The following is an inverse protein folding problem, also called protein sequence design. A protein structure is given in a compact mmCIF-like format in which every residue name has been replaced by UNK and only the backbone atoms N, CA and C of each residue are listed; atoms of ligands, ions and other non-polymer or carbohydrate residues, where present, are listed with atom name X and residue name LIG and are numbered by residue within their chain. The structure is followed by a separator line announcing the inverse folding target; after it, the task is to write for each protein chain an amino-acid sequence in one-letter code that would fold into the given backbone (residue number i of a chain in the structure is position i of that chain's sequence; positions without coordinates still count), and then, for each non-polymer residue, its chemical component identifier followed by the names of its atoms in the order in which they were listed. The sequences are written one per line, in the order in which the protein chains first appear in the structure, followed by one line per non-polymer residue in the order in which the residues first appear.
data_IF_563669033528
#
_entry.id   IF_563669033528
#
_cell.length_a   1.000
_cell.length_b   1.000
_cell.length_c   1.000
_cell.angle_alpha   90.00
_cell.angle_beta   90.00
_cell.angle_gamma   90.00
#
_symmetry.space_group_name_H-M   'P 1'
#
loop_
_entity.id
_entity.type
_entity.pdbx_description
1 polymer ?
#
# COMPACT_ATOMS: atom_id res chain seq x y z
N UNK A 1 1.64 -11.47 -9.65
CA UNK A 1 1.13 -10.36 -10.42
C UNK A 1 2.54 -9.92 -11.05
N UNK A 2 2.02 -9.10 -13.00
CA UNK A 2 3.56 -8.84 -12.86
C UNK A 2 2.98 -7.52 -13.81
N UNK A 3 3.75 -6.50 -13.61
CA UNK A 3 2.92 -5.21 -14.24
C UNK A 3 4.17 -5.27 -15.52
N UNK A 4 3.63 -4.85 -16.68
CA UNK A 4 4.40 -4.28 -17.96
C UNK A 4 5.59 -3.09 -17.74
N UNK A 5 5.50 -2.33 -17.26
CA UNK A 5 6.02 -0.53 -16.58
C UNK A 5 6.28 -0.89 -15.41
N UNK A 6 6.96 -0.34 -15.04
CA UNK A 6 7.14 0.29 -14.22
C UNK A 6 6.37 1.61 -13.61
N UNK A 7 6.79 2.48 -12.47
CA UNK A 7 5.91 4.03 -12.21
C UNK A 7 4.65 3.63 -11.36
N UNK A 8 4.47 5.07 -11.06
CA UNK A 8 3.16 5.71 -10.35
C UNK A 8 2.26 4.83 -10.43
N UNK A 9 2.19 4.68 -12.14
CA UNK A 9 0.51 3.92 -12.84
C UNK A 9 0.20 3.26 -12.45
N UNK A 10 1.48 1.95 -11.33
CA UNK A 10 0.82 0.93 -10.96
C UNK A 10 0.57 0.80 -9.04
N UNK A 11 0.78 2.20 -8.85
CA UNK A 11 0.14 2.15 -7.57
C UNK A 11 -0.74 2.11 -6.96
N UNK A 12 -2.16 2.26 -7.26
CA UNK A 12 -3.19 1.80 -6.73
C UNK A 12 -3.57 0.68 -7.12
N UNK A 13 -2.93 -0.35 -7.96
CA UNK A 13 -3.18 -1.53 -8.37
C UNK A 13 -2.54 -2.83 -7.16
N UNK A 14 -1.38 -2.01 -6.97
CA UNK A 14 -0.02 -2.68 -6.17
C UNK A 14 -1.13 -2.56 -5.24
N UNK A 15 -1.40 -1.75 -4.57
CA UNK A 15 -1.92 -1.46 -3.31
C UNK A 15 -3.70 -2.39 -2.98
N UNK A 16 -4.17 -2.10 -4.00
CA UNK A 16 -5.00 -3.21 -3.83
C UNK A 16 -4.59 -4.81 -4.09
N UNK A 17 -4.01 -5.09 -4.60
CA UNK A 17 -3.60 -6.69 -4.28
C UNK A 17 -2.95 -6.74 -2.99
N UNK A 18 -2.12 -6.13 -2.13
CA UNK A 18 -1.62 -6.01 -1.15
C UNK A 18 -2.96 -5.71 -0.05
N UNK A 19 -3.63 -4.86 -0.48
CA UNK A 19 -4.72 -5.39 1.01
C UNK A 19 -5.47 -6.71 0.98
N UNK A 20 -5.75 -7.04 -0.49
CA UNK A 20 -6.78 -8.25 -0.61
C UNK A 20 -5.72 -9.22 -0.23
N UNK A 21 -4.77 -9.19 -0.44
CA UNK A 21 -3.76 -10.53 0.13
C UNK A 21 -3.86 -10.36 1.76
N UNK A 22 -3.79 -9.28 2.16
CA UNK A 22 -3.66 -9.06 3.74
C UNK A 22 -4.84 -8.95 4.47
N UNK A 23 -5.84 -9.43 3.62
CA UNK A 23 -7.11 -9.73 4.42
C UNK A 23 -7.53 -11.04 3.98
N UNK A 24 -7.01 -12.21 2.74
CA UNK A 24 -6.91 -13.45 2.23
C UNK A 24 -6.01 -13.91 4.01
N UNK A 25 -5.10 -13.52 4.47
CA UNK A 25 -4.20 -14.22 5.19
C UNK A 25 -3.75 -13.07 7.21
N UNK A 26 -5.37 -12.58 7.08
CA UNK A 26 -6.06 -11.84 8.29
C UNK A 26 -4.51 -11.21 9.23
N UNK A 27 -4.06 -10.32 8.16
CA UNK A 27 -2.81 -9.81 8.15
C UNK A 27 -3.55 -8.26 8.76
N UNK A 28 -3.10 -7.74 10.14
CA UNK A 28 -3.42 -6.17 10.68
C UNK A 28 -2.45 -5.40 10.34
N UNK A 29 -1.26 -5.16 9.81
CA UNK A 29 -0.13 -4.56 9.83
C UNK A 29 0.08 -4.21 7.91
N UNK A 30 0.74 -3.29 7.75
CA UNK A 30 1.20 -2.66 6.37
C UNK A 30 1.40 -1.52 6.17
N UNK A 31 2.98 -2.46 5.58
CA UNK A 31 4.30 -1.54 5.74
C UNK A 31 4.40 -0.59 4.70
N UNK A 32 4.65 0.72 4.21
CA UNK A 32 4.13 1.39 3.22
C UNK A 32 5.57 2.51 3.16
N UNK A 33 6.16 2.18 1.57
CA UNK A 33 7.39 3.27 1.81
C UNK A 33 6.68 4.16 0.75
N UNK A 34 7.03 5.52 1.49
CA UNK A 34 6.50 6.77 0.79
C UNK A 34 7.18 8.28 0.91
N UNK A 35 7.64 8.81 0.07
CA UNK A 35 8.57 10.32 0.18
C UNK A 35 7.64 11.33 0.80
N UNK A 36 6.54 11.43 -0.13
CA UNK A 36 6.00 12.45 0.49
C UNK A 36 4.33 12.05 0.83
N UNK A 37 4.26 10.99 1.21
CA UNK A 37 2.95 10.27 1.94
C UNK A 37 1.52 10.13 0.77
N UNK A 38 1.94 10.09 -0.21
CA UNK A 38 0.84 9.94 -1.17
C UNK A 38 0.34 8.54 -1.43
N UNK A 39 1.10 7.62 -0.80
CA UNK A 39 1.02 6.58 -1.17
C UNK A 39 0.20 5.91 -0.04
N UNK A 40 0.60 6.27 1.54
CA UNK A 40 0.00 6.17 2.56
C UNK A 40 -1.30 6.38 2.70
N UNK A 41 -1.63 7.58 2.21
CA UNK A 41 -2.86 8.48 2.16
C UNK A 41 -3.40 7.74 1.63
N UNK A 42 -3.20 7.13 0.33
CA UNK A 42 -3.98 5.99 -0.37
C UNK A 42 -4.48 5.08 -0.03
N UNK A 43 -3.71 4.04 0.83
CA UNK A 43 -3.87 3.06 1.79
C UNK A 43 -4.94 3.33 2.83
N UNK A 44 -4.87 4.31 3.65
CA UNK A 44 -5.47 4.96 4.56
C UNK A 44 -7.08 4.96 3.96
N UNK A 45 -7.36 5.78 3.29
CA UNK A 45 -8.65 6.01 2.57
C UNK A 45 -9.60 4.17 2.04
N UNK A 46 -8.81 3.30 2.01
CA UNK A 46 -8.96 1.91 1.59
C UNK A 46 -9.80 1.42 2.72
N UNK A 47 -8.38 1.28 3.97
CA UNK A 47 -8.66 0.41 4.64
C UNK A 47 -8.27 1.36 5.98
N UNK A 48 -8.99 2.02 6.45
CA UNK A 48 -8.86 3.01 7.64
C UNK A 48 -8.64 1.80 9.48
N UNK A 49 -9.09 0.65 9.50
CA UNK A 49 -8.47 0.28 10.27
C UNK A 49 -7.59 -0.78 10.25
N UNK A 50 -6.85 -0.70 9.43
CA UNK A 50 -5.66 -1.49 9.09
C UNK A 50 -3.85 -0.73 9.71
N UNK A 51 -3.28 -1.08 10.55
CA UNK A 51 -2.32 -0.53 10.78
C UNK A 51 -0.96 -0.21 9.97
N UNK A 52 -1.10 1.11 9.70
CA UNK A 52 -0.44 1.19 8.48
C UNK A 52 1.27 1.88 8.67
N UNK A 53 2.07 1.49 8.45
CA UNK A 53 3.82 1.65 9.54
C UNK A 53 4.17 2.48 7.90
N UNK A 54 4.32 4.13 8.13
CA UNK A 54 4.91 4.28 6.92
C UNK A 54 6.45 4.43 6.97
N UNK A 55 7.18 4.22 5.97
CA UNK A 55 8.51 4.90 5.89
C UNK A 55 8.88 5.50 5.19
N UNK A 56 9.61 7.00 5.38
CA UNK A 56 10.17 8.02 4.36
C UNK A 56 11.42 8.05 4.40
N UNK A 57 11.93 8.77 3.60
CA UNK A 57 13.63 9.30 3.73
C UNK A 57 13.96 10.00 4.59
N UNK A 58 15.20 10.04 4.93
CA UNK A 58 15.69 10.76 6.08
C UNK A 58 15.81 12.44 6.57
#
# INVERSE_FOLDING_TARGET
MYWDKAGARNTDGTIELALDRAAELGIGYIVVASCSGDSIYKVLQKKPDLQIIGVTHH
#
